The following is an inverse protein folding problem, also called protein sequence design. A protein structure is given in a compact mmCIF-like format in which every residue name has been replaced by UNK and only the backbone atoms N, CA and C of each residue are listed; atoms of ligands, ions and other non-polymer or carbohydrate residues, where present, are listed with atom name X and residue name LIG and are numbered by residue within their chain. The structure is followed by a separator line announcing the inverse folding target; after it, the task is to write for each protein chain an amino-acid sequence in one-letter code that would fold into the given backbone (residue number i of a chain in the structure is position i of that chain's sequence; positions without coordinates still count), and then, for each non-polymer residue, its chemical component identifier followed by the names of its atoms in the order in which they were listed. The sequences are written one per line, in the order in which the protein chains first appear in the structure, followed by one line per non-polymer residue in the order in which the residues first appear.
data_IF_020358669407
#
_entry.id   IF_020358669407
#
_cell.length_a   1.000
_cell.length_b   1.000
_cell.length_c   1.000
_cell.angle_alpha   90.00
_cell.angle_beta   90.00
_cell.angle_gamma   90.00
#
_symmetry.space_group_name_H-M   'P 1'
#
loop_
_entity.id
_entity.type
_entity.pdbx_description
1 polymer ?
#
# COMPACT_ATOMS: atom_id res chain seq x y z
N UNK A 1 30.91 26.51 -0.53
CA UNK A 1 32.14 26.24 -0.13
C UNK A 1 33.13 25.42 -1.03
N UNK A 2 34.00 25.94 -2.12
CA UNK A 2 34.06 24.71 -3.28
C UNK A 2 35.34 24.24 -2.60
N UNK A 3 35.68 22.96 -2.57
CA UNK A 3 36.25 22.39 -1.72
C UNK A 3 37.76 22.40 -2.82
N UNK A 4 38.94 22.20 -2.60
CA UNK A 4 40.48 22.21 -3.20
C UNK A 4 40.40 20.91 -3.44
N UNK A 5 40.37 20.08 -4.61
CA UNK A 5 40.78 18.96 -5.11
C UNK A 5 41.84 18.11 -4.52
N UNK A 6 42.14 17.04 -3.74
CA UNK A 6 43.13 16.43 -3.29
C UNK A 6 44.25 16.62 -4.11
N UNK A 7 45.52 17.05 -3.66
CA UNK A 7 46.38 17.12 -3.85
C UNK A 7 47.60 16.02 -4.63
N UNK A 8 47.04 14.97 -3.93
CA UNK A 8 48.00 13.46 -4.23
C UNK A 8 46.76 12.44 -4.94
N UNK A 9 47.09 12.15 -6.00
CA UNK A 9 45.91 10.77 -6.38
C UNK A 9 45.61 9.51 -5.44
N UNK A 10 46.81 9.20 -4.58
CA UNK A 10 46.78 8.10 -3.83
C UNK A 10 46.29 8.61 -2.54
N UNK A 11 45.66 9.51 -2.10
CA UNK A 11 44.90 10.02 -0.77
C UNK A 11 43.45 10.33 -1.04
N UNK A 12 43.10 9.33 -2.16
CA UNK A 12 41.62 9.33 -2.15
C UNK A 12 41.53 7.81 -1.33
N UNK A 13 40.93 7.41 0.35
CA UNK A 13 40.35 6.89 0.90
C UNK A 13 39.32 6.63 0.23
N UNK A 14 38.96 5.61 -0.23
CA UNK A 14 37.19 4.74 -0.29
C UNK A 14 36.38 5.25 1.11
N UNK A 15 35.32 6.35 1.08
CA UNK A 15 34.45 6.64 2.16
C UNK A 15 33.49 5.14 2.18
N UNK A 16 33.66 4.11 1.37
CA UNK A 16 32.90 2.49 1.72
C UNK A 16 33.72 1.53 2.01
N UNK A 17 35.44 1.80 2.30
CA UNK A 17 36.37 0.83 2.83
C UNK A 17 35.88 0.45 4.04
N UNK A 18 35.37 1.31 4.90
CA UNK A 18 34.78 -0.12 6.30
C UNK A 18 33.45 -0.40 6.09
N UNK A 19 32.28 -0.05 5.21
CA UNK A 19 31.21 -0.59 4.61
C UNK A 19 31.66 -2.66 4.81
N UNK A 20 30.90 -2.91 5.57
CA UNK A 20 30.22 -4.27 5.76
C UNK A 20 28.73 -4.38 5.12
N UNK A 21 28.77 -5.29 4.64
CA UNK A 21 27.54 -5.27 3.68
C UNK A 21 26.72 -5.78 4.47
N UNK A 22 25.12 -6.02 4.71
CA UNK A 22 23.91 -6.55 5.66
C UNK A 22 24.01 -8.07 5.10
N UNK A 23 24.17 -8.75 5.95
CA UNK A 23 24.16 -9.92 6.53
C UNK A 23 22.64 -10.28 6.75
N UNK A 24 22.19 -10.86 5.78
CA UNK A 24 20.60 -11.18 5.96
C UNK A 24 20.25 -12.92 6.47
N UNK A 25 19.54 -12.97 7.24
CA UNK A 25 19.60 -14.62 7.86
C UNK A 25 18.78 -15.51 6.88
N UNK A 26 18.21 -15.36 6.15
CA UNK A 26 17.94 -16.06 4.74
C UNK A 26 17.26 -15.60 3.48
N UNK A 27 16.95 -15.32 2.86
CA UNK A 27 16.63 -14.73 1.32
C UNK A 27 15.32 -14.15 1.83
N UNK A 28 14.11 -14.62 2.28
CA UNK A 28 13.14 -14.45 2.42
C UNK A 28 13.24 -12.61 3.41
N UNK A 29 14.59 -13.21 4.54
CA UNK A 29 14.57 -11.77 5.15
C UNK A 29 14.93 -10.38 4.38
N UNK A 30 16.19 -10.98 3.41
CA UNK A 30 16.59 -10.42 2.35
C UNK A 30 15.37 -9.44 1.36
N UNK A 31 14.72 -10.77 0.79
CA UNK A 31 13.42 -10.23 -0.11
C UNK A 31 12.72 -8.96 1.19
N UNK A 32 11.99 -9.53 2.62
CA UNK A 32 11.65 -8.20 3.14
C UNK A 32 12.03 -7.28 3.41
N UNK A 33 13.32 -7.00 3.15
CA UNK A 33 14.27 -5.95 3.56
C UNK A 33 14.23 -5.02 2.92
N UNK A 34 14.62 -5.59 1.27
CA UNK A 34 15.24 -4.87 0.29
C UNK A 34 14.28 -4.59 -0.82
N UNK A 35 13.47 -6.18 -1.50
CA UNK A 35 12.34 -5.73 -2.30
C UNK A 35 11.24 -4.93 -2.34
N UNK A 36 11.40 -4.11 -3.33
CA UNK A 36 10.39 -3.21 -3.35
C UNK A 36 8.95 -3.30 -3.63
N UNK A 37 8.01 -2.55 -3.03
CA UNK A 37 6.59 -3.30 -3.40
C UNK A 37 6.16 -3.15 -5.14
N UNK A 38 6.44 -2.17 -5.65
CA UNK A 38 6.17 -2.22 -6.95
C UNK A 38 6.79 -3.53 -7.69
N UNK A 39 7.97 -4.41 -7.33
CA UNK A 39 8.23 -5.73 -7.55
C UNK A 39 7.25 -6.92 -7.72
N UNK A 40 6.18 -6.85 -6.35
CA UNK A 40 5.40 -7.52 -6.26
C UNK A 40 3.78 -7.54 -7.12
N UNK A 41 4.38 -6.90 -8.19
CA UNK A 41 2.78 -6.45 -9.02
C UNK A 41 1.82 -6.11 -8.77
N UNK A 42 1.45 -4.85 -7.78
CA UNK A 42 0.60 -4.02 -7.27
C UNK A 42 -0.60 -4.00 -8.39
N UNK A 43 -1.78 -4.71 -8.16
CA UNK A 43 -2.46 -4.57 -9.01
C UNK A 43 -3.74 -3.74 -8.58
N UNK A 44 -4.15 -3.05 -9.98
CA UNK A 44 -5.41 -1.74 -10.32
C UNK A 44 -6.28 -1.85 -9.12
N UNK A 45 -6.55 -1.37 -8.11
CA UNK A 45 -7.38 -0.75 -7.49
C UNK A 45 -8.72 -0.48 -8.25
N UNK A 46 -10.21 -0.88 -7.84
CA UNK A 46 -10.98 -0.21 -7.86
C UNK A 46 -11.31 1.09 -7.01
N UNK A 47 -11.69 1.76 -7.55
CA UNK A 47 -11.71 3.52 -7.20
C UNK A 47 -13.22 4.00 -7.24
N UNK A 48 -13.80 5.22 -6.30
CA UNK A 48 -15.17 5.40 -6.25
C UNK A 48 -14.96 6.77 -6.16
N UNK A 49 -15.70 7.47 -6.22
CA UNK A 49 -15.86 9.10 -5.67
C UNK A 49 -16.15 8.86 -4.04
N UNK A 50 -16.12 10.07 -3.73
CA UNK A 50 -16.41 10.54 -2.01
C UNK A 50 -18.19 10.74 -2.22
N UNK A 51 -18.26 10.86 -3.27
CA UNK A 51 -19.82 10.97 -3.43
C UNK A 51 -20.78 10.00 -4.61
N UNK A 52 -19.81 8.37 -4.25
CA UNK A 52 -20.68 7.59 -4.73
C UNK A 52 -21.61 6.78 -3.86
N UNK A 53 -22.63 6.38 -3.95
CA UNK A 53 -23.64 6.18 -3.12
C UNK A 53 -22.86 4.63 -2.92
N UNK A 54 -23.45 4.39 -1.33
CA UNK A 54 -23.15 3.19 -1.02
C UNK A 54 -23.72 2.12 -1.14
N UNK A 55 -24.98 2.00 -2.15
CA UNK A 55 -25.28 0.96 -2.74
C UNK A 55 -24.94 0.92 -4.43
N UNK A 56 -23.88 1.73 -4.60
CA UNK A 56 -22.74 1.81 -5.99
C UNK A 56 -22.44 1.08 -5.16
N UNK A 57 -21.19 1.46 -4.39
CA UNK A 57 -20.05 1.58 -3.81
C UNK A 57 -19.76 -0.59 -3.36
N UNK A 58 -21.16 -0.87 -3.36
CA UNK A 58 -21.28 -2.04 -2.35
C UNK A 58 -21.73 -3.10 -3.59
N UNK A 59 -22.31 -2.46 -4.85
CA UNK A 59 -22.54 -3.02 -6.17
C UNK A 59 -21.06 -3.40 -6.67
N UNK A 60 -20.20 -2.65 -7.02
CA UNK A 60 -19.15 -2.54 -7.05
C UNK A 60 -17.82 -3.56 -6.76
N UNK A 61 -18.05 -3.65 -5.38
CA UNK A 61 -17.77 -4.76 -4.68
C UNK A 61 -17.73 -5.81 -5.33
N UNK A 62 -19.11 -6.33 -5.36
CA UNK A 62 -19.84 -7.67 -5.78
C UNK A 62 -19.50 -7.56 -7.24
N UNK A 63 -19.79 -7.26 -7.91
CA UNK A 63 -19.44 -7.08 -9.41
C UNK A 63 -18.05 -7.50 -9.94
N UNK A 64 -16.98 -6.61 -9.56
CA UNK A 64 -15.75 -6.83 -10.00
C UNK A 64 -15.03 -7.74 -9.17
N UNK A 65 -15.82 -8.39 -8.03
CA UNK A 65 -15.27 -9.39 -6.89
C UNK A 65 -13.91 -8.91 -5.92
N UNK A 66 -13.96 -7.74 -6.04
CA UNK A 66 -12.91 -6.90 -4.75
C UNK A 66 -13.50 -6.95 -3.23
N UNK A 67 -12.56 -6.62 -2.46
CA UNK A 67 -12.75 -6.91 -0.85
C UNK A 67 -12.59 -5.13 -0.67
N UNK A 68 -12.30 -4.46 -1.58
CA UNK A 68 -11.89 -3.24 -1.17
C UNK A 68 -12.06 -1.94 -2.23
N UNK A 69 -12.34 -0.93 -2.32
CA UNK A 69 -12.40 0.18 -3.25
C UNK A 69 -11.64 1.51 -2.55
N UNK A 70 -10.41 2.06 -2.97
CA UNK A 70 -10.57 3.37 -2.93
C UNK A 70 -11.05 4.44 -3.14
N UNK A 71 -11.43 5.68 -1.58
CA UNK A 71 -12.30 6.60 -2.28
C UNK A 71 -11.26 7.52 -2.76
N UNK A 72 -11.84 8.18 -3.47
CA UNK A 72 -11.03 9.49 -3.83
C UNK A 72 -12.13 10.78 -3.84
N UNK A 73 -10.92 11.60 -3.89
CA UNK A 73 -11.79 13.30 -4.18
C UNK A 73 -11.10 13.68 -5.50
N UNK A 74 -11.46 13.64 -6.56
CA UNK A 74 -10.96 14.05 -7.62
C UNK A 74 -9.24 13.19 -8.06
N UNK A 75 -7.89 13.64 -7.75
CA UNK A 75 -6.83 12.67 -7.65
C UNK A 75 -6.32 11.95 -6.41
N UNK A 76 -7.22 13.13 -5.42
CA UNK A 76 -6.74 12.71 -4.44
C UNK A 76 -6.91 11.22 -3.41
N UNK A 77 -5.97 10.16 -2.89
CA UNK A 77 -6.95 9.57 -2.16
C UNK A 77 -7.20 9.79 -0.89
N UNK A 78 -8.67 10.11 -0.38
CA UNK A 78 -9.19 10.39 1.19
C UNK A 78 -10.08 9.17 1.92
N UNK A 79 -10.10 8.09 1.39
CA UNK A 79 -10.54 6.83 2.28
C UNK A 79 -10.32 5.51 1.29
N UNK A 80 -10.96 4.47 2.08
CA UNK A 80 -11.05 3.16 1.59
C UNK A 80 -12.44 2.76 2.24
N UNK A 81 -12.88 1.91 1.49
CA UNK A 81 -14.33 1.62 1.54
C UNK A 81 -14.22 -0.52 1.42
N UNK A 82 -14.62 -0.93 2.32
CA UNK A 82 -14.29 -2.36 2.33
C UNK A 82 -15.93 -3.18 2.56
N UNK A 83 -15.57 -4.43 2.24
CA UNK A 83 -16.70 -5.29 2.78
C UNK A 83 -17.23 -5.66 4.04
N UNK A 84 -15.48 -5.37 4.60
CA UNK A 84 -15.97 -5.29 6.14
C UNK A 84 -16.72 -4.11 6.58
N UNK A 85 -16.66 -3.23 5.97
CA UNK A 85 -17.10 -1.93 6.24
C UNK A 85 -18.49 -1.92 6.20
N UNK A 86 -19.41 -2.61 5.10
CA UNK A 86 -20.66 -2.89 4.66
C UNK A 86 -20.88 -3.77 5.94
N UNK A 87 -20.57 -4.86 6.30
CA UNK A 87 -20.83 -5.40 7.63
C UNK A 87 -20.59 -4.89 8.68
N UNK A 88 -19.80 -3.91 9.15
CA UNK A 88 -19.65 -3.16 10.33
C UNK A 88 -20.61 -1.89 10.38
N UNK A 89 -20.67 -0.99 9.88
CA UNK A 89 -20.64 0.21 9.65
C UNK A 89 -22.36 0.32 8.67
N UNK A 90 -22.59 -0.80 7.43
CA UNK A 90 -23.75 -0.45 6.45
C UNK A 90 -25.20 -1.60 7.03
N UNK A 91 -24.74 -2.91 7.11
CA UNK A 91 -25.84 -3.94 7.15
C UNK A 91 -27.40 -3.56 7.86
N UNK A 92 -26.65 -2.93 9.51
CA UNK A 92 -27.92 -2.76 10.31
C UNK A 92 -29.38 -1.74 9.81
N UNK A 93 -28.67 -0.44 8.72
CA UNK A 93 -29.36 0.56 8.42
C UNK A 93 -29.04 0.78 6.95
N UNK A 94 -29.10 -0.46 6.40
CA UNK A 94 -28.82 -0.61 4.71
C UNK A 94 -30.10 0.45 4.17
N UNK A 95 -31.09 0.39 4.31
CA UNK A 95 -32.46 0.74 3.62
C UNK A 95 -32.54 2.13 3.91
N UNK A 96 -31.85 2.95 5.04
CA UNK A 96 -31.65 4.27 5.35
C UNK A 96 -30.07 5.04 4.94
N UNK A 97 -29.16 4.22 4.34
CA UNK A 97 -27.99 4.60 4.07
C UNK A 97 -27.47 4.22 2.60
N UNK A 98 -28.41 3.17 2.14
CA UNK A 98 -27.96 2.99 0.71
C UNK A 98 -27.75 4.20 -0.43
N UNK A 99 -28.65 4.95 -0.37
CA UNK A 99 -28.75 6.26 -1.01
C UNK A 99 -27.77 7.39 -0.97
N UNK A 100 -27.09 7.33 0.75
CA UNK A 100 -25.68 8.28 1.31
C UNK A 100 -24.94 7.72 0.72
N UNK A 101 -23.96 8.70 0.51
CA UNK A 101 -22.57 9.04 -0.25
C UNK A 101 -21.12 8.50 0.93
N UNK A 102 -20.53 7.02 0.04
CA UNK A 102 -19.36 6.11 0.60
C UNK A 102 -18.83 7.09 1.37
N UNK A 103 -18.60 8.34 1.40
CA UNK A 103 -17.37 9.49 1.76
C UNK A 103 -18.04 9.41 3.60
N UNK A 104 -19.25 9.11 4.00
CA UNK A 104 -19.97 9.10 5.42
C UNK A 104 -19.59 8.01 5.88
N UNK A 105 -19.43 6.82 5.50
CA UNK A 105 -18.90 5.24 6.00
C UNK A 105 -17.39 4.74 6.11
N UNK A 106 -17.26 5.41 4.40
CA UNK A 106 -15.53 5.00 4.51
C UNK A 106 -14.76 5.24 6.09
N UNK A 107 -13.28 4.33 5.84
CA UNK A 107 -12.56 4.92 6.82
C UNK A 107 -11.55 5.75 5.75
N UNK A 108 -11.80 7.09 6.05
CA UNK A 108 -10.88 8.07 6.40
C UNK A 108 -9.34 8.26 6.99
N UNK A 109 -8.57 8.53 5.53
CA UNK A 109 -7.17 8.98 6.04
C UNK A 109 -6.53 7.38 6.35
N UNK A 110 -6.31 6.30 5.11
CA UNK A 110 -6.11 4.89 5.40
C UNK A 110 -4.22 5.07 5.41
N UNK A 111 -4.01 4.49 6.47
CA UNK A 111 -2.41 3.61 6.27
C UNK A 111 -2.05 3.84 4.40
N UNK A 112 -0.79 4.03 4.22
CA UNK A 112 -0.68 3.81 3.25
C UNK A 112 0.74 3.40 2.96
N UNK A 113 0.86 2.55 1.90
CA UNK A 113 2.68 2.59 1.78
C UNK A 113 2.89 3.04 0.28
N UNK A 114 3.99 3.24 0.39
CA UNK A 114 4.93 3.26 -1.34
C UNK A 114 5.34 2.96 -2.09
N UNK A 115 5.30 2.59 -3.34
CA UNK A 115 5.80 1.48 -4.39
C UNK A 115 7.55 1.44 -4.26
N UNK A 116 7.68 2.78 -3.66
CA UNK A 116 9.54 2.34 -2.89
C UNK A 116 9.79 1.42 -1.31
N UNK A 117 8.54 1.60 -1.24
CA UNK A 117 8.62 0.72 0.31
C UNK A 117 9.29 -0.66 -0.11
N UNK A 118 10.54 -0.96 1.33
CA UNK A 118 9.95 -2.64 1.22
C UNK A 118 9.18 -3.62 0.96
N UNK A 119 8.99 -4.70 0.72
CA UNK A 119 7.96 -5.42 1.09
C UNK A 119 7.18 -5.71 2.57
N UNK A 120 8.54 -5.91 3.44
CA UNK A 120 8.10 -6.06 4.67
C UNK A 120 7.17 -4.87 5.35
N UNK A 121 6.91 -3.63 4.64
CA UNK A 121 6.33 -2.50 5.09
C UNK A 121 5.23 -2.62 4.96
N UNK A 122 4.60 -3.12 3.80
CA UNK A 122 3.36 -3.87 3.08
C UNK A 122 2.88 -4.93 4.27
N UNK A 123 3.62 -5.75 4.47
CA UNK A 123 3.23 -6.64 5.78
C UNK A 123 2.94 -5.63 7.38
N UNK A 124 3.72 -4.84 7.74
CA UNK A 124 3.32 -3.98 8.76
C UNK A 124 2.61 -2.66 8.47
N UNK A 125 2.36 -2.21 7.65
CA UNK A 125 0.82 -1.38 7.26
C UNK A 125 -0.26 -2.25 7.01
N UNK A 126 0.04 -3.75 6.25
CA UNK A 126 -1.24 -4.21 7.05
C UNK A 126 -1.68 -4.97 8.13
N UNK A 127 -0.85 -4.69 8.76
CA UNK A 127 -1.18 -5.30 10.41
C UNK A 127 -1.36 -4.31 11.42
N UNK A 128 -1.14 -3.01 10.72
CA UNK A 128 -1.93 -1.61 11.76
C UNK A 128 -2.73 -1.47 10.94
N UNK A 129 -3.28 -1.06 9.72
CA UNK A 129 -4.17 -0.71 8.89
C UNK A 129 -5.70 -1.08 9.70
N UNK A 130 -6.00 -2.23 10.85
CA UNK A 130 -6.95 -2.62 11.28
C UNK A 130 -8.00 -3.32 9.54
N UNK A 131 -7.48 -3.56 8.31
CA UNK A 131 -8.12 -3.53 7.21
C UNK A 131 -6.55 -4.84 6.62
N UNK A 132 -7.64 -5.62 5.76
CA UNK A 132 -7.03 -6.57 5.24
C UNK A 132 -6.07 -5.95 3.70
N UNK A 133 -6.57 -4.79 3.42
CA UNK A 133 -6.07 -4.12 2.31
C UNK A 133 -5.48 -2.66 2.77
N UNK A 134 -4.12 -2.32 2.10
CA UNK A 134 -3.51 -1.26 2.21
C UNK A 134 -3.16 -0.55 0.78
N UNK A 135 -3.62 0.73 0.39
CA UNK A 135 -3.55 1.66 -0.21
C UNK A 135 -2.11 1.73 -1.07
N UNK A 136 -1.30 1.52 -1.86
CA UNK A 136 -0.40 1.75 -2.61
C UNK A 136 -0.54 2.89 -3.24
N UNK A 137 1.07 3.89 -3.28
CA UNK A 137 0.93 5.01 -3.57
C UNK A 137 1.92 5.26 -4.29
N UNK A 138 2.38 6.06 -5.79
CA UNK A 138 3.54 6.11 -6.47
C UNK A 138 4.36 7.38 -5.87
N UNK A 139 5.23 7.51 -5.61
CA UNK A 139 6.06 9.23 -5.85
C UNK A 139 5.49 10.19 -5.22
N UNK A 140 4.65 10.07 -6.78
CA UNK A 140 3.76 11.78 -7.02
C UNK A 140 2.80 11.55 -6.38
N UNK A 141 2.61 10.58 -5.56
CA UNK A 141 1.27 10.53 -4.20
C UNK A 141 -0.21 10.05 -5.48
N UNK A 142 0.20 9.70 -6.60
CA UNK A 142 -1.06 9.22 -7.24
C UNK A 142 -1.31 7.48 -6.82
N UNK A 143 -2.23 7.38 -7.17
CA UNK A 143 -2.86 5.96 -6.64
C UNK A 143 -2.27 4.68 -7.35
N UNK A 144 -1.09 4.02 -7.24
CA UNK A 144 -0.56 2.78 -7.75
C UNK A 144 -1.40 1.30 -7.53
N UNK A 145 -1.77 1.36 -6.10
CA UNK A 145 -3.51 0.04 -6.08
C UNK A 145 -3.08 -0.32 -4.80
N UNK A 146 -3.40 -1.55 -4.20
CA UNK A 146 -3.38 -2.23 -3.10
C UNK A 146 -2.32 -2.74 -2.87
N UNK A 147 -2.09 -3.25 -1.56
CA UNK A 147 -1.08 -4.39 -1.33
C UNK A 147 -2.26 -5.26 -0.19
N UNK A 148 -2.30 -6.94 -0.46
CA UNK A 148 -3.24 -7.69 0.59
C UNK A 148 -1.96 -8.94 1.19
N UNK A 149 -3.03 -9.47 1.91
CA UNK A 149 -2.14 -10.46 2.80
C UNK A 149 -1.74 -11.96 1.49
N UNK A 150 -2.54 -12.15 0.95
CA UNK A 150 -2.80 -12.84 0.22
C UNK A 150 -1.72 -12.51 -1.13
N UNK A 151 -1.53 -11.51 -1.24
CA UNK A 151 -0.82 -10.67 -2.39
C UNK A 151 1.02 -10.68 -1.87
N UNK A 152 0.71 -10.47 -0.62
CA UNK A 152 2.12 -10.27 -0.14
C UNK A 152 2.57 -11.89 -0.06
N UNK A 153 1.55 -12.95 0.85
CA UNK A 153 2.05 -14.22 0.63
C UNK A 153 2.62 -15.01 -0.66
N UNK A 154 1.68 -14.91 -1.94
CA UNK A 154 2.11 -15.22 -2.77
C UNK A 154 3.35 -14.95 -3.57
N UNK A 155 3.63 -13.64 -3.31
CA UNK A 155 5.16 -12.45 -3.42
C UNK A 155 6.43 -13.64 -3.01
N UNK A 156 6.18 -14.13 -1.43
CA UNK A 156 6.79 -14.38 -0.84
C UNK A 156 6.92 -15.74 -1.11
N UNK A 157 6.10 -16.76 -1.45
CA UNK A 157 5.83 -17.90 -1.85
C UNK A 157 7.12 -18.92 -2.10
N UNK A 158 8.26 -18.13 -3.36
CA UNK A 158 8.91 -19.28 -3.35
C UNK A 158 10.46 -18.84 -2.24
N UNK A 159 10.15 -17.96 -1.35
CA UNK A 159 11.42 -18.22 -0.32
C UNK A 159 11.07 -18.20 0.52
N UNK A 160 9.77 -19.33 1.13
CA UNK A 160 9.66 -20.36 2.06
C UNK A 160 9.94 -21.57 2.88
N UNK A 161 10.75 -22.07 1.64
CA UNK A 161 10.78 -23.52 1.59
C UNK A 161 12.20 -23.67 2.15
#
# INVERSE_FOLDING_TARGET
MNGTPPSDPNDFEDPLSNYEPTQYRSELHRVLAEEAIDDMQSTPSAQVTVDTSIRGATKMLSELKVSSLLVVKGETLVGIFTARDVLEKVAENYAELADQPVGEVMSADPTVVYETDPVGMALAGIAVAGHRHVPVLKVDGSVLGIVSPKRVLRHLSPYLN
#
